data_IF_440582547191
#
_entry.id   IF_440582547191
#
_cell.length_a   1.000
_cell.length_b   1.000
_cell.length_c   1.000
_cell.angle_alpha   90.00
_cell.angle_beta   90.00
_cell.angle_gamma   90.00
#
_symmetry.space_group_name_H-M   'P 1'
#
loop_
_entity.id
_entity.type
_entity.pdbx_description
1 polymer ?
#
# COMPACT_ATOMS: atom_id res chain seq x y z
N UNK A 1 2.27 -7.83 5.26
CA UNK A 1 3.16 -7.74 6.02
C UNK A 1 1.96 -8.09 7.39
N UNK A 2 2.63 -8.43 9.06
CA UNK A 2 1.58 -8.68 9.97
C UNK A 2 1.24 -7.31 10.28
N UNK A 3 1.91 -6.17 10.71
CA UNK A 3 1.77 -5.12 11.74
C UNK A 3 2.32 -3.88 10.85
N UNK A 4 2.08 -3.42 9.50
CA UNK A 4 2.39 -2.58 8.57
C UNK A 4 1.75 -2.63 7.57
N UNK A 5 1.75 -1.59 6.78
CA UNK A 5 1.45 -1.81 5.03
C UNK A 5 1.88 -0.92 3.90
N UNK A 6 2.40 -1.41 3.23
CA UNK A 6 3.28 -0.23 2.31
C UNK A 6 2.57 -0.29 0.96
N UNK A 7 2.23 1.43 0.63
CA UNK A 7 1.12 1.59 -0.24
C UNK A 7 1.83 2.44 -1.51
N UNK A 8 2.01 1.99 -2.45
CA UNK A 8 2.50 3.25 -3.74
C UNK A 8 0.96 3.77 -4.52
N UNK A 9 1.24 5.14 -4.44
CA UNK A 9 -0.35 5.90 -4.85
C UNK A 9 -0.11 7.19 -5.58
N UNK A 10 -0.91 7.28 -6.11
CA UNK A 10 -1.23 8.81 -6.80
C UNK A 10 -1.86 9.72 -6.39
N UNK A 11 -1.32 10.98 -5.97
CA UNK A 11 -2.46 12.15 -4.93
C UNK A 11 -2.89 12.47 -5.93
N UNK A 12 -4.32 13.17 -6.23
CA UNK A 12 -5.02 13.54 -7.29
C UNK A 12 -4.35 15.05 -6.99
N UNK A 13 -4.46 16.10 -8.12
CA UNK A 13 -4.38 17.11 -7.77
C UNK A 13 -5.75 17.87 -6.64
N UNK A 14 -4.85 18.60 -5.64
CA UNK A 14 -6.24 19.38 -4.60
C UNK A 14 -6.35 18.30 -3.43
N UNK A 15 -5.97 17.19 -3.63
CA UNK A 15 -5.58 16.17 -1.82
C UNK A 15 -4.10 16.31 -1.78
N UNK A 16 -4.32 15.99 -0.29
CA UNK A 16 -2.90 15.81 0.56
C UNK A 16 -3.07 14.52 0.73
N UNK A 17 -1.74 14.07 1.12
CA UNK A 17 -1.32 12.84 1.13
C UNK A 17 -2.31 12.24 2.57
N UNK A 18 -1.90 13.50 3.80
CA UNK A 18 -2.82 13.46 4.86
C UNK A 18 -3.87 12.66 4.38
N UNK A 19 -4.65 13.79 3.47
CA UNK A 19 -5.97 13.24 3.74
C UNK A 19 -6.45 12.35 2.97
N UNK A 20 -5.84 11.53 1.93
CA UNK A 20 -5.47 10.21 1.49
C UNK A 20 -5.73 8.92 2.20
N UNK A 21 -4.73 9.63 3.24
CA UNK A 21 -3.76 8.28 4.27
C UNK A 21 -5.44 8.25 5.34
N UNK A 22 -5.80 9.36 5.56
CA UNK A 22 -7.02 9.36 6.11
C UNK A 22 -8.30 8.67 5.93
N UNK A 23 -8.41 8.56 4.13
CA UNK A 23 -9.28 8.08 4.02
C UNK A 23 -9.25 6.68 4.00
N UNK A 24 -8.02 6.16 3.87
CA UNK A 24 -7.72 4.49 3.90
C UNK A 24 -7.56 4.22 5.14
N UNK A 25 -7.10 4.45 6.52
CA UNK A 25 -7.12 3.71 7.01
C UNK A 25 -8.35 4.00 8.04
N UNK A 26 -9.31 5.43 7.70
CA UNK A 26 -10.61 5.74 8.35
C UNK A 26 -11.32 4.48 7.77
N UNK A 27 -11.66 4.46 6.05
CA UNK A 27 -12.59 3.45 5.98
C UNK A 27 -12.14 2.00 6.28
N UNK A 28 -10.93 1.94 6.34
CA UNK A 28 -10.52 -0.01 6.84
C UNK A 28 -10.71 0.09 8.30
N UNK A 29 -10.81 1.25 9.20
CA UNK A 29 -11.02 0.85 10.73
C UNK A 29 -12.51 0.92 10.99
N UNK A 30 -13.37 1.35 10.05
CA UNK A 30 -14.93 0.88 10.10
C UNK A 30 -15.12 -0.08 9.45
N UNK A 31 -14.53 -0.69 8.19
CA UNK A 31 -14.96 -1.61 7.76
C UNK A 31 -14.73 -2.68 8.99
N UNK A 32 -13.80 -3.02 9.47
CA UNK A 32 -13.19 -3.79 10.58
C UNK A 32 -14.51 -3.99 11.96
N UNK A 33 -14.54 -2.55 12.05
CA UNK A 33 -15.37 -2.79 12.99
C UNK A 33 -16.55 -3.15 13.20
N UNK A 34 -17.26 -2.92 11.54
CA UNK A 34 -18.82 -3.51 11.19
C UNK A 34 -18.45 -4.65 11.12
N UNK A 35 -17.55 -5.12 10.49
CA UNK A 35 -17.36 -6.95 9.87
C UNK A 35 -17.45 -8.02 10.93
N UNK A 36 -16.28 -7.33 11.60
CA UNK A 36 -15.35 -8.18 12.43
C UNK A 36 -15.16 -7.60 13.85
N UNK A 37 -16.34 -7.16 14.18
CA UNK A 37 -16.30 -6.86 15.65
C UNK A 37 -15.30 -5.95 16.03
N UNK A 38 -14.19 -5.63 15.52
CA UNK A 38 -13.19 -4.93 16.21
C UNK A 38 -13.47 -3.37 16.44
N UNK A 39 -12.78 -3.49 17.74
CA UNK A 39 -12.69 -1.98 18.63
C UNK A 39 -11.50 -1.67 18.86
N UNK A 40 -11.28 -0.47 19.69
CA UNK A 40 -10.15 0.08 19.87
C UNK A 40 -9.11 0.91 18.61
N UNK A 41 -8.14 0.76 19.11
CA UNK A 41 -7.27 1.40 18.13
C UNK A 41 -6.81 0.21 17.07
N UNK A 42 -6.86 0.72 15.69
CA UNK A 42 -6.27 -0.08 15.00
C UNK A 42 -5.14 0.05 14.21
N UNK A 43 -5.11 1.05 13.99
CA UNK A 43 -4.05 2.40 13.14
C UNK A 43 -2.63 2.84 14.17
N UNK A 44 -1.53 3.02 14.52
CA UNK A 44 -0.53 3.39 15.57
C UNK A 44 -0.97 5.44 14.58
N UNK A 45 -0.38 5.97 14.71
CA UNK A 45 -0.48 7.21 14.62
C UNK A 45 0.81 7.39 13.51
N UNK A 46 0.70 8.38 12.65
CA UNK A 46 1.55 8.39 11.61
C UNK A 46 2.11 7.71 10.38
N UNK A 47 2.74 8.41 9.85
CA UNK A 47 3.32 7.15 8.36
C UNK A 47 4.71 7.86 7.98
N UNK A 48 5.38 7.06 7.37
CA UNK A 48 6.57 8.08 6.41
C UNK A 48 6.15 7.62 4.88
N UNK A 49 6.61 8.88 4.43
CA UNK A 49 6.30 8.92 3.16
C UNK A 49 7.66 9.16 2.18
N UNK A 50 7.95 8.33 1.17
CA UNK A 50 9.01 8.78 0.39
C UNK A 50 8.56 9.34 -1.60
N UNK A 51 8.98 10.29 -1.36
CA UNK A 51 8.28 10.93 -3.23
C UNK A 51 8.79 10.10 -4.27
N UNK A 52 8.46 9.46 -5.42
CA UNK A 52 8.71 9.10 -6.60
C UNK A 52 8.97 10.22 -7.65
N UNK A 53 9.97 10.49 -8.79
CA UNK A 53 9.99 11.52 -9.43
C UNK A 53 10.23 10.99 -10.64
N UNK A 54 10.71 9.74 -10.57
CA UNK A 54 10.96 9.13 -11.60
C UNK A 54 10.78 7.31 -12.17
N UNK A 55 10.55 7.00 -13.36
CA UNK A 55 10.58 6.03 -13.88
C UNK A 55 10.84 4.83 -13.25
N UNK A 56 12.32 4.85 -12.75
CA UNK A 56 13.19 3.96 -12.20
C UNK A 56 13.08 4.04 -10.49
N UNK A 57 12.62 5.03 -10.04
CA UNK A 57 12.21 5.20 -8.94
C UNK A 57 10.61 4.46 -8.39
N UNK A 58 10.14 4.26 -9.05
CA UNK A 58 8.85 4.14 -9.03
C UNK A 58 8.57 2.36 -9.38
N UNK A 59 9.80 1.75 -10.37
CA UNK A 59 10.14 0.57 -10.54
C UNK A 59 10.48 -0.39 -9.01
N UNK A 60 11.66 0.43 -8.85
CA UNK A 60 12.11 0.06 -7.90
C UNK A 60 11.31 -0.41 -6.25
N UNK A 61 10.58 0.79 -6.31
CA UNK A 61 9.57 0.90 -4.82
C UNK A 61 8.33 -0.15 -5.00
N UNK A 62 7.59 -0.68 -5.92
CA UNK A 62 7.14 -1.64 -6.96
C UNK A 62 7.58 -2.58 -5.97
N UNK A 63 9.01 -3.14 -6.73
CA UNK A 63 9.50 -4.12 -6.31
C UNK A 63 10.00 -4.72 -5.00
N UNK A 64 10.47 -3.40 -4.28
CA UNK A 64 10.61 -3.76 -2.93
C UNK A 64 9.11 -4.05 -2.24
N UNK A 65 8.33 -3.39 -2.28
CA UNK A 65 7.04 -3.94 -1.87
C UNK A 65 6.42 -5.25 -2.13
N UNK A 66 6.58 -5.76 -3.55
CA UNK A 66 6.34 -6.79 -3.65
C UNK A 66 6.98 -8.02 -2.74
N UNK A 67 8.22 -7.75 -2.63
CA UNK A 67 9.58 -9.07 -2.59
C UNK A 67 9.43 -8.55 -0.43
N UNK A 68 8.51 -7.55 -0.17
CA UNK A 68 8.33 -7.64 1.40
C UNK A 68 8.61 -8.96 2.06
N UNK A 69 7.29 -8.90 1.46
CA UNK A 69 7.04 -10.63 2.33
C UNK A 69 8.10 -11.64 2.26
N UNK A 70 8.68 -12.03 1.23
CA UNK A 70 9.47 -12.93 0.85
C UNK A 70 11.06 -12.82 1.45
N UNK A 71 11.09 -11.09 1.62
CA UNK A 71 12.26 -10.52 2.33
C UNK A 71 11.81 -11.42 3.61
N UNK A 72 10.99 -10.82 4.19
CA UNK A 72 10.57 -10.83 6.00
C UNK A 72 10.60 -12.63 6.42
N UNK A 73 10.74 -13.64 5.39
CA UNK A 73 9.90 -14.91 5.73
C UNK A 73 9.00 -15.38 5.62
N UNK A 74 7.82 -14.56 5.10
CA UNK A 74 6.71 -15.13 5.41
C UNK A 74 6.18 -16.14 4.11
N UNK A 75 6.43 -15.53 2.88
CA UNK A 75 6.54 -16.69 1.62
C UNK A 75 7.49 -16.90 1.22
N UNK A 76 7.57 -17.79 0.60
CA UNK A 76 8.59 -17.87 -0.75
C UNK A 76 8.92 -17.28 -1.94
N UNK A 77 7.80 -17.00 -2.52
CA UNK A 77 7.71 -16.09 -4.14
C UNK A 77 6.33 -15.14 -3.19
N UNK A 78 6.77 -13.86 -4.21
CA UNK A 78 6.02 -12.59 -3.89
C UNK A 78 4.50 -13.35 -4.25
N UNK A 79 3.88 -13.73 -5.08
CA UNK A 79 3.09 -14.20 -5.68
C UNK A 79 2.03 -15.25 -4.50
N UNK A 80 2.89 -16.05 -4.03
CA UNK A 80 1.96 -16.01 -2.31
C UNK A 80 1.23 -15.97 -1.74
N UNK A 81 1.34 -14.33 -1.33
CA UNK A 81 1.31 -13.42 -0.54
C UNK A 81 -0.11 -13.21 -1.00
N UNK A 82 -1.22 -13.19 -0.35
CA UNK A 82 -2.89 -12.69 -0.92
C UNK A 82 -2.85 -11.42 -0.49
N UNK A 83 -2.06 -11.06 0.38
CA UNK A 83 -1.98 -9.52 0.96
C UNK A 83 -1.29 -8.52 -0.02
N UNK A 84 -0.86 -9.31 -0.78
CA UNK A 84 0.77 -8.35 -1.72
C UNK A 84 -0.34 -8.04 -3.26
N UNK A 85 0.13 -7.30 -3.41
CA UNK A 85 -0.15 -6.46 -5.51
C UNK A 85 -0.07 -7.77 -5.83
N UNK A 86 1.24 -8.38 -6.01
CA UNK A 86 2.09 -9.69 -6.61
C UNK A 86 0.68 -10.77 -6.64
N UNK A 87 0.01 -10.73 -5.36
CA UNK A 87 -1.17 -12.10 -5.88
C UNK A 87 -1.86 -11.73 -6.99
N UNK A 88 -2.06 -13.46 -7.78
CA UNK A 88 -2.98 -13.22 -9.17
C UNK A 88 -4.20 -12.58 -8.65
N UNK A 89 -5.15 -12.10 -9.96
CA UNK A 89 -6.51 -12.38 -9.57
C UNK A 89 -6.33 -10.04 -9.14
N UNK A 90 -5.45 -9.72 -8.44
CA UNK A 90 -5.76 -7.94 -8.17
C UNK A 90 -5.38 -7.23 -9.07
N UNK A 91 -6.46 -6.40 -9.74
CA UNK A 91 -6.19 -5.58 -10.51
C UNK A 91 -5.18 -3.91 -9.96
N UNK A 92 -4.35 -3.61 -11.12
CA UNK A 92 -3.35 -2.80 -10.96
C UNK A 92 -3.10 -1.58 -11.70
N UNK A 93 -3.35 -0.26 -11.02
CA UNK A 93 -3.73 1.30 -11.81
C UNK A 93 -2.06 0.83 -12.98
N UNK A 94 -2.46 1.31 -14.13
CA UNK A 94 -1.38 1.90 -14.64
C UNK A 94 0.15 2.55 -14.21
N UNK A 95 0.97 3.01 -14.82
CA UNK A 95 2.21 3.66 -14.65
C UNK A 95 1.90 5.16 -14.94
N UNK A 96 1.49 5.76 -13.50
CA UNK A 96 0.82 7.00 -13.86
C UNK A 96 1.98 7.76 -14.78
N UNK A 97 0.87 9.40 -15.52
CA UNK A 97 1.36 9.81 -17.21
C UNK A 97 2.86 10.18 -16.53
N UNK A 98 2.95 10.73 -15.67
CA UNK A 98 3.76 11.83 -15.22
C UNK A 98 5.24 11.30 -15.08
N UNK A 99 5.03 9.59 -14.81
CA UNK A 99 6.37 9.12 -14.29
C UNK A 99 6.60 8.31 -16.30
N UNK A 100 6.13 8.47 -17.17
CA UNK A 100 6.19 7.72 -18.64
C UNK A 100 6.70 7.87 -19.58
N UNK A 101 7.50 9.30 -19.11
CA UNK A 101 8.56 10.03 -19.91
C UNK A 101 8.01 10.63 -21.16
#
# INVERSE_FOLDING_TARGET
MPDHVHLLLTIPPGMTIEKALQLIKGGFAFRAGKDFGANGTIWQRGFSEMRIFELEGFHARKHYIRQNAVQTGLVATAEEFRFCSAFPGYTLDTVPENLRG
#
